data_IF_067747604339
#
_entry.id   IF_067747604339
#
_cell.length_a   1.000
_cell.length_b   1.000
_cell.length_c   1.000
_cell.angle_alpha   90.00
_cell.angle_beta   90.00
_cell.angle_gamma   90.00
#
_symmetry.space_group_name_H-M   'P 1'
#
loop_
_entity.id
_entity.type
_entity.pdbx_description
1 polymer ?
#
# COMPACT_ATOMS: atom_id res chain seq x y z
N UNK A 1 67.70 -91.04 -27.74
CA UNK A 1 67.47 -90.15 -26.92
C UNK A 1 66.17 -89.18 -27.86
N UNK A 2 65.26 -89.72 -27.39
CA UNK A 2 64.03 -88.84 -28.07
C UNK A 2 62.68 -89.27 -26.87
N UNK A 3 62.89 -88.88 -25.88
CA UNK A 3 61.79 -88.85 -25.00
C UNK A 3 61.74 -87.12 -24.01
N UNK A 4 62.29 -86.77 -24.40
CA UNK A 4 61.85 -85.64 -23.59
C UNK A 4 61.24 -84.56 -24.53
N UNK A 5 61.03 -84.52 -25.42
CA UNK A 5 60.41 -83.14 -26.40
C UNK A 5 58.62 -82.82 -25.85
N UNK A 6 57.97 -83.83 -26.53
CA UNK A 6 56.40 -83.85 -25.77
C UNK A 6 55.87 -83.61 -25.44
N UNK A 7 56.41 -83.31 -23.89
CA UNK A 7 55.53 -83.53 -22.49
C UNK A 7 55.99 -81.73 -22.36
N UNK A 8 57.28 -81.01 -22.59
CA UNK A 8 56.84 -79.44 -22.67
C UNK A 8 56.91 -78.78 -23.40
N UNK A 9 56.33 -79.34 -24.43
CA UNK A 9 55.33 -78.59 -25.62
C UNK A 9 53.80 -78.37 -25.31
N UNK A 10 53.17 -79.69 -24.49
CA UNK A 10 52.10 -79.61 -24.41
C UNK A 10 51.91 -78.79 -23.09
N UNK A 11 52.69 -78.71 -21.90
CA UNK A 11 52.98 -77.75 -21.11
C UNK A 11 52.79 -76.52 -21.47
N UNK A 12 53.54 -75.84 -22.27
CA UNK A 12 53.39 -75.04 -23.29
C UNK A 12 52.04 -74.47 -23.87
N UNK A 13 51.75 -75.17 -24.71
CA UNK A 13 49.95 -75.48 -24.87
C UNK A 13 49.04 -74.92 -24.23
N UNK A 14 49.38 -75.87 -22.97
CA UNK A 14 48.44 -75.55 -21.84
C UNK A 14 48.37 -73.93 -21.81
N UNK A 15 49.64 -73.45 -20.98
CA UNK A 15 49.77 -72.21 -20.20
C UNK A 15 49.54 -71.16 -21.49
N UNK A 16 49.62 -71.37 -22.59
CA UNK A 16 49.11 -70.32 -23.58
C UNK A 16 47.52 -70.54 -23.58
N UNK A 17 46.33 -71.68 -23.81
CA UNK A 17 45.43 -71.87 -23.58
C UNK A 17 44.82 -71.39 -22.66
N UNK A 18 45.33 -70.89 -21.27
CA UNK A 18 44.95 -70.43 -20.30
C UNK A 18 45.51 -69.24 -20.01
N UNK A 19 46.38 -68.76 -20.95
CA UNK A 19 46.44 -67.04 -20.94
C UNK A 19 45.82 -66.58 -21.73
N UNK A 20 45.17 -67.03 -22.79
CA UNK A 20 44.34 -66.73 -23.89
C UNK A 20 43.08 -66.64 -23.17
N UNK A 21 42.36 -67.92 -22.70
CA UNK A 21 40.87 -67.47 -22.44
C UNK A 21 41.13 -66.89 -20.79
N UNK A 22 42.09 -66.66 -20.32
CA UNK A 22 42.01 -65.58 -19.23
C UNK A 22 41.83 -64.22 -20.06
N UNK A 23 42.37 -64.38 -20.76
CA UNK A 23 42.60 -62.84 -21.84
C UNK A 23 41.34 -62.27 -22.55
N UNK A 24 40.67 -63.51 -23.06
CA UNK A 24 39.25 -63.45 -23.46
C UNK A 24 37.84 -62.94 -21.99
N UNK A 25 38.64 -63.59 -21.21
CA UNK A 25 37.72 -63.58 -19.86
C UNK A 25 37.59 -62.31 -19.61
N UNK A 26 39.04 -61.32 -19.73
CA UNK A 26 39.52 -59.99 -19.30
C UNK A 26 38.60 -59.38 -20.28
N UNK A 27 38.62 -59.60 -21.38
CA UNK A 27 38.26 -58.89 -22.39
C UNK A 27 36.66 -58.69 -21.91
N UNK A 28 36.01 -59.19 -21.91
CA UNK A 28 34.57 -59.90 -22.03
C UNK A 28 34.06 -59.24 -20.45
N UNK A 29 34.71 -59.50 -19.72
CA UNK A 29 34.65 -58.37 -18.41
C UNK A 29 34.71 -57.16 -18.41
N UNK A 30 35.25 -56.90 -19.43
CA UNK A 30 36.00 -55.03 -19.52
C UNK A 30 34.77 -54.92 -20.58
N UNK A 31 34.26 -55.87 -21.74
CA UNK A 31 33.32 -55.30 -22.50
C UNK A 31 31.85 -55.07 -21.83
N UNK A 32 31.85 -56.35 -20.53
CA UNK A 32 30.05 -55.89 -20.39
C UNK A 32 30.32 -55.12 -19.27
N UNK A 33 31.33 -54.61 -18.31
CA UNK A 33 31.55 -53.57 -17.28
C UNK A 33 31.88 -51.82 -17.83
N UNK A 34 32.22 -52.00 -19.15
CA UNK A 34 32.51 -50.62 -19.42
C UNK A 34 31.43 -49.63 -19.67
N UNK A 35 30.27 -49.97 -19.68
CA UNK A 35 28.71 -48.93 -19.98
C UNK A 35 28.94 -48.80 -18.41
N UNK A 36 28.72 -49.91 -16.94
CA UNK A 36 28.72 -49.79 -15.76
C UNK A 36 29.96 -48.56 -15.49
N UNK A 37 31.24 -48.90 -15.40
CA UNK A 37 31.97 -47.96 -15.28
C UNK A 37 31.93 -46.40 -15.89
N UNK A 38 31.66 -46.44 -16.78
CA UNK A 38 31.38 -45.22 -17.93
C UNK A 38 30.54 -44.36 -16.99
N UNK A 39 29.62 -45.22 -17.07
CA UNK A 39 27.81 -44.28 -15.36
C UNK A 39 28.47 -43.80 -14.58
N UNK A 40 29.41 -44.54 -14.10
CA UNK A 40 30.03 -43.99 -12.32
C UNK A 40 30.98 -42.62 -12.66
N UNK A 41 30.97 -42.24 -14.18
CA UNK A 41 31.93 -41.13 -14.15
C UNK A 41 30.88 -40.34 -14.62
N UNK A 42 29.78 -40.36 -14.88
CA UNK A 42 29.22 -39.02 -15.51
C UNK A 42 28.80 -38.20 -14.26
N UNK A 43 28.29 -36.99 -14.67
CA UNK A 43 27.69 -36.15 -13.78
C UNK A 43 26.26 -36.94 -13.13
N UNK A 44 26.14 -37.07 -11.95
CA UNK A 44 24.85 -37.03 -11.80
C UNK A 44 23.92 -35.53 -11.53
N UNK A 45 22.21 -36.06 -12.16
CA UNK A 45 21.72 -35.10 -11.80
C UNK A 45 20.60 -35.34 -11.18
N UNK A 46 19.81 -34.27 -10.21
CA UNK A 46 18.83 -33.98 -10.02
C UNK A 46 17.24 -33.38 -11.03
N UNK A 47 16.24 -33.86 -10.99
CA UNK A 47 15.63 -33.58 -12.27
C UNK A 47 14.04 -33.22 -11.54
N UNK A 48 12.93 -32.69 -11.83
CA UNK A 48 12.08 -32.32 -12.01
C UNK A 48 10.54 -31.60 -12.71
N UNK A 49 9.64 -32.07 -13.29
CA UNK A 49 9.44 -31.96 -13.79
C UNK A 49 8.12 -30.27 -13.90
N UNK A 50 8.25 -29.80 -15.24
CA UNK A 50 7.31 -28.16 -15.04
C UNK A 50 5.97 -28.58 -14.52
N UNK A 51 5.22 -27.51 -14.19
CA UNK A 51 4.02 -28.01 -13.76
C UNK A 51 3.25 -26.73 -14.78
N UNK A 52 2.40 -27.14 -15.08
CA UNK A 52 0.88 -25.50 -15.36
C UNK A 52 0.61 -24.85 -14.83
N UNK A 53 0.74 -23.68 -14.59
CA UNK A 53 0.19 -22.96 -13.14
C UNK A 53 0.57 -21.33 -13.21
N UNK A 54 -0.25 -20.59 -12.27
CA UNK A 54 -0.02 -19.70 -12.10
C UNK A 54 1.34 -19.10 -11.13
N UNK A 55 2.33 -18.51 -10.90
CA UNK A 55 3.36 -18.24 -10.02
C UNK A 55 2.67 -17.19 -8.85
N UNK A 56 3.05 -17.93 -7.76
CA UNK A 56 2.51 -16.95 -6.35
C UNK A 56 3.37 -15.82 -6.47
N UNK A 57 2.80 -14.69 -6.38
CA UNK A 57 3.47 -12.95 -6.03
C UNK A 57 3.04 -12.44 -5.04
N UNK A 58 3.40 -11.92 -4.40
CA UNK A 58 3.66 -10.73 -3.37
C UNK A 58 3.92 -9.69 -3.59
N UNK A 59 2.81 -8.53 -3.50
CA UNK A 59 2.89 -7.21 -3.10
C UNK A 59 3.08 -6.85 -1.85
N UNK A 60 4.24 -6.29 -1.61
CA UNK A 60 4.21 -5.91 0.18
C UNK A 60 4.67 -4.26 -0.27
N UNK A 61 4.43 -3.38 0.95
CA UNK A 61 4.76 -1.81 0.74
C UNK A 61 3.88 -1.30 1.79
N UNK A 62 4.06 -0.18 2.94
CA UNK A 62 4.01 0.50 3.82
C UNK A 62 3.59 1.74 3.58
N UNK A 63 2.66 2.30 4.35
CA UNK A 63 2.67 3.80 4.50
C UNK A 63 2.50 4.71 5.86
N UNK A 64 1.55 6.01 5.81
CA UNK A 64 1.43 6.83 6.55
C UNK A 64 -0.03 6.74 7.03
N UNK A 65 -0.52 6.36 7.95
CA UNK A 65 -2.07 6.16 8.13
C UNK A 65 -2.57 7.85 8.08
N UNK A 66 -3.27 8.61 7.35
CA UNK A 66 -4.03 9.88 7.71
C UNK A 66 -5.30 9.55 7.51
N UNK A 67 -6.12 10.28 8.21
CA UNK A 67 -7.28 10.92 8.87
C UNK A 67 -8.11 11.15 6.99
N UNK A 68 -9.11 10.78 6.63
CA UNK A 68 -10.12 10.80 5.02
C UNK A 68 -10.59 12.57 5.30
N UNK A 69 -11.00 12.68 6.42
CA UNK A 69 -11.39 14.57 6.58
C UNK A 69 -10.99 14.84 8.28
N UNK A 70 -10.65 15.89 7.73
CA UNK A 70 -10.26 16.83 9.51
C UNK A 70 -11.14 18.16 9.06
N UNK A 71 -11.30 18.68 9.99
CA UNK A 71 -11.76 19.64 10.68
C UNK A 71 -11.11 20.46 10.61
N UNK A 72 -10.42 21.92 10.09
CA UNK A 72 -9.82 22.74 11.05
C UNK A 72 -10.86 24.17 11.59
N UNK A 73 -10.54 23.78 12.88
CA UNK A 73 -11.84 25.32 13.66
C UNK A 73 -10.37 26.59 13.87
N UNK A 74 -11.44 27.12 13.96
CA UNK A 74 -10.60 28.75 14.66
C UNK A 74 -12.06 29.30 14.59
N UNK A 75 -11.73 30.01 15.95
CA UNK A 75 -12.56 31.16 16.29
C UNK A 75 -12.89 32.29 14.33
N UNK A 76 -14.10 32.80 14.38
CA UNK A 76 -14.27 34.19 13.48
C UNK A 76 -13.83 35.22 14.11
N UNK A 77 -13.60 35.65 15.11
CA UNK A 77 -13.52 36.81 15.65
C UNK A 77 -11.93 36.42 16.32
N UNK A 78 -11.17 37.79 16.65
CA UNK A 78 -9.77 38.26 17.48
C UNK A 78 -10.12 37.94 18.96
N UNK A 79 -10.92 37.36 19.48
CA UNK A 79 -11.12 37.04 20.93
C UNK A 79 -10.13 36.28 21.52
N UNK A 80 -9.85 36.39 22.59
CA UNK A 80 -8.60 36.10 23.41
C UNK A 80 -9.40 34.40 23.97
N UNK A 81 -8.86 33.34 23.90
CA UNK A 81 -8.83 31.79 24.59
C UNK A 81 -8.91 32.00 25.98
N UNK A 82 -10.46 31.60 26.59
CA UNK A 82 -10.77 31.86 27.99
C UNK A 82 -9.89 30.37 28.64
N UNK A 83 -10.95 29.64 28.30
CA UNK A 83 -10.45 28.31 28.35
C UNK A 83 -10.71 27.31 27.18
N UNK A 84 -9.70 26.21 27.51
CA UNK A 84 -10.08 24.90 26.52
C UNK A 84 -9.96 23.71 27.60
N UNK A 85 -10.88 22.73 27.20
CA UNK A 85 -11.43 22.15 27.48
C UNK A 85 -11.12 20.14 27.22
N UNK A 86 -10.62 20.65 25.71
CA UNK A 86 -9.92 19.70 25.58
C UNK A 86 -8.40 19.28 25.29
N UNK A 87 -7.94 17.69 25.07
CA UNK A 87 -6.50 17.65 25.29
C UNK A 87 -6.72 16.89 23.15
N UNK A 88 -5.17 17.45 22.92
CA UNK A 88 -4.57 16.43 21.88
C UNK A 88 -4.73 14.85 22.39
N UNK A 89 -5.16 14.18 21.13
CA UNK A 89 -5.18 12.63 21.36
C UNK A 89 -6.51 12.61 21.70
N UNK A 90 -7.64 13.24 22.29
CA UNK A 90 -9.00 13.33 23.21
C UNK A 90 -9.76 12.76 22.26
N UNK A 91 -11.30 12.41 22.05
CA UNK A 91 -12.10 11.49 21.42
C UNK A 91 -13.40 12.69 21.77
N UNK A 92 -14.26 13.22 21.25
CA UNK A 92 -15.25 14.54 21.04
C UNK A 92 -16.21 13.74 20.38
N UNK A 93 -17.33 14.82 20.79
CA UNK A 93 -18.87 14.41 20.10
C UNK A 93 -19.24 15.40 19.80
N UNK A 94 -19.80 15.24 18.44
CA UNK A 94 -20.54 16.17 18.19
C UNK A 94 -21.34 17.00 19.10
N UNK A 95 -20.77 18.50 18.54
CA UNK A 95 -21.57 19.39 19.27
C UNK A 95 -20.62 19.54 20.81
N UNK A 96 -19.68 18.58 21.29
CA UNK A 96 -18.64 18.79 22.38
C UNK A 96 -18.11 20.21 22.34
N UNK A 97 -18.28 21.28 23.51
CA UNK A 97 -17.67 22.06 23.53
C UNK A 97 -16.08 22.54 23.88
N UNK A 98 -14.77 22.85 23.14
CA UNK A 98 -13.63 22.48 22.59
C UNK A 98 -13.05 23.83 23.61
N UNK A 99 -13.40 25.17 23.15
CA UNK A 99 -12.72 26.13 23.21
C UNK A 99 -13.84 27.21 23.98
N UNK A 100 -13.65 27.77 24.75
CA UNK A 100 -14.09 29.11 25.52
C UNK A 100 -13.44 30.34 25.00
N UNK A 101 -14.59 31.45 24.51
CA UNK A 101 -13.56 32.94 24.19
C UNK A 101 -14.25 33.99 25.03
N UNK A 102 -13.05 34.55 25.68
CA UNK A 102 -13.75 36.09 26.13
C UNK A 102 -14.68 36.61 25.55
N UNK A 103 -16.02 36.47 25.41
CA UNK A 103 -17.12 37.63 24.93
C UNK A 103 -17.07 38.90 25.91
N UNK A 104 -16.17 39.30 26.97
CA UNK A 104 -16.90 39.88 27.77
C UNK A 104 -17.05 41.42 26.94
N UNK A 105 -16.26 41.99 26.32
CA UNK A 105 -16.51 43.25 25.01
C UNK A 105 -17.51 43.19 24.16
N UNK A 106 -18.00 41.89 23.78
CA UNK A 106 -18.96 41.94 22.79
C UNK A 106 -20.36 42.41 23.41
N UNK A 107 -20.13 41.38 24.59
CA UNK A 107 -21.39 41.85 26.00
C UNK A 107 -21.61 42.96 26.56
N UNK A 108 -20.67 43.65 26.51
CA UNK A 108 -20.70 44.87 27.25
C UNK A 108 -21.43 46.18 25.37
N UNK A 109 -20.89 45.79 24.14
CA UNK A 109 -21.53 46.33 23.36
C UNK A 109 -22.94 46.20 23.01
N UNK A 110 -23.50 45.04 23.40
CA UNK A 110 -24.57 44.83 23.10
C UNK A 110 -25.64 45.12 24.01
N UNK A 111 -25.25 45.60 25.41
CA UNK A 111 -25.69 46.18 26.50
C UNK A 111 -25.73 47.84 26.13
N UNK A 112 -24.69 48.34 25.66
CA UNK A 112 -24.65 50.07 24.72
C UNK A 112 -25.48 50.02 23.94
N UNK A 113 -25.87 48.95 23.23
CA UNK A 113 -27.00 48.85 21.88
C UNK A 113 -28.15 48.88 22.84
N UNK A 114 -28.46 47.84 23.40
CA UNK A 114 -30.15 47.79 24.13
C UNK A 114 -30.20 49.21 24.61
N UNK A 115 -29.41 49.70 25.83
CA UNK A 115 -29.47 51.22 26.12
C UNK A 115 -29.56 52.20 25.11
N UNK A 116 -29.11 52.23 23.66
CA UNK A 116 -29.49 53.33 22.62
C UNK A 116 -31.07 52.79 22.24
N UNK A 117 -31.40 51.52 22.39
CA UNK A 117 -32.71 51.21 22.05
C UNK A 117 -33.75 51.44 22.80
N UNK A 118 -33.58 51.74 24.03
CA UNK A 118 -34.24 52.18 25.02
C UNK A 118 -34.55 53.67 25.04
N UNK A 119 -33.25 54.38 25.02
CA UNK A 119 -33.44 55.81 24.02
C UNK A 119 -34.19 56.16 22.94
N UNK A 120 -34.33 55.47 21.84
CA UNK A 120 -35.04 56.06 20.69
C UNK A 120 -36.60 55.30 21.01
N UNK A 121 -37.07 54.40 21.69
CA UNK A 121 -38.08 54.08 22.73
C UNK A 121 -38.62 55.59 23.00
N UNK A 122 -38.14 55.87 24.16
CA UNK A 122 -38.17 57.18 24.80
C UNK A 122 -38.85 58.10 23.79
N UNK A 123 -37.66 58.49 22.69
CA UNK A 123 -38.13 59.15 21.92
C UNK A 123 -38.80 59.15 21.34
N UNK A 124 -39.76 58.10 20.64
CA UNK A 124 -40.57 57.83 19.98
C UNK A 124 -42.34 57.99 20.63
N UNK A 125 -42.09 57.53 22.10
CA UNK A 125 -42.73 58.39 23.09
C UNK A 125 -43.14 59.58 22.80
N UNK A 126 -42.11 60.29 23.07
CA UNK A 126 -42.11 61.82 22.83
C UNK A 126 -42.93 62.37 21.62
N UNK A 127 -42.62 61.75 20.70
CA UNK A 127 -42.80 62.12 19.29
C UNK A 127 -44.20 61.73 19.37
N UNK A 128 -45.03 60.43 19.90
CA UNK A 128 -46.15 60.36 19.89
C UNK A 128 -47.18 61.24 20.71
N UNK A 129 -46.14 61.87 22.15
CA UNK A 129 -47.27 62.73 22.67
C UNK A 129 -47.28 64.10 21.61
N UNK A 130 -46.48 64.36 21.31
CA UNK A 130 -46.10 65.67 20.67
C UNK A 130 -47.42 65.96 19.17
N UNK A 131 -47.92 64.20 18.93
CA UNK A 131 -48.26 63.96 17.45
C UNK A 131 -50.31 63.98 18.59
N UNK A 132 -50.23 63.87 19.55
CA UNK A 132 -51.74 63.96 20.49
C UNK A 132 -51.96 65.58 20.39
N UNK A 133 -50.88 66.50 20.65
CA UNK A 133 -51.11 67.92 21.09
C UNK A 133 -51.00 67.84 19.69
N UNK A 134 -50.34 68.27 18.73
CA UNK A 134 -50.43 68.62 17.47
C UNK A 134 -52.22 68.07 17.17
N UNK A 135 -52.51 67.22 17.48
CA UNK A 135 -54.03 67.33 16.88
C UNK A 135 -55.91 67.69 17.54
N UNK A 136 -54.88 68.10 18.75
CA UNK A 136 -56.05 68.98 19.28
C UNK A 136 -55.56 70.61 18.86
N UNK A 137 -54.46 70.82 18.24
CA UNK A 137 -54.35 72.24 17.98
C UNK A 137 -54.83 72.30 16.38
N UNK A 138 -55.00 71.69 15.55
CA UNK A 138 -55.67 71.36 15.03
C UNK A 138 -55.35 71.72 13.33
N UNK A 139 -54.03 72.04 13.21
CA UNK A 139 -52.56 71.91 12.35
C UNK A 139 -52.19 71.08 11.72
N UNK A 140 -52.59 70.95 10.42
CA UNK A 140 -52.82 70.04 9.89
C UNK A 140 -51.26 69.15 9.32
N UNK A 141 -50.60 70.51 8.86
CA UNK A 141 -48.90 70.38 8.49
C UNK A 141 -48.43 70.13 9.55
N UNK A 142 -48.34 70.20 10.70
CA UNK A 142 -47.93 69.57 12.10
C UNK A 142 -48.42 68.34 12.14
N UNK A 143 -49.52 67.93 11.95
CA UNK A 143 -49.94 66.17 12.29
C UNK A 143 -48.72 65.39 11.03
N UNK A 144 -49.45 65.72 9.83
CA UNK A 144 -48.89 65.22 9.28
C UNK A 144 -47.57 64.89 8.98
N UNK A 145 -46.57 66.11 9.50
CA UNK A 145 -45.03 65.87 9.73
C UNK A 145 -45.14 64.56 11.23
N UNK A 146 -45.81 65.20 11.69
CA UNK A 146 -45.56 64.04 13.38
C UNK A 146 -45.67 62.95 12.45
N UNK A 147 -46.42 62.23 12.03
CA UNK A 147 -46.92 60.93 11.52
C UNK A 147 -45.69 60.18 10.94
N UNK A 148 -44.98 61.57 9.97
CA UNK A 148 -43.83 60.45 9.37
C UNK A 148 -42.65 60.60 10.60
N UNK A 149 -42.72 61.12 11.35
CA UNK A 149 -41.59 60.88 12.25
C UNK A 149 -42.05 59.86 13.16
N UNK A 150 -42.98 59.31 13.93
CA UNK A 150 -43.50 58.62 14.45
C UNK A 150 -43.02 57.39 13.26
N UNK A 151 -43.89 57.02 12.08
CA UNK A 151 -43.23 56.11 11.27
C UNK A 151 -42.10 55.92 10.98
N UNK A 152 -41.21 57.05 11.02
CA UNK A 152 -39.25 56.67 11.08
C UNK A 152 -39.16 55.95 12.38
N UNK A 153 -39.62 56.73 13.26
CA UNK A 153 -38.99 56.17 14.90
C UNK A 153 -38.94 54.72 14.77
N UNK A 154 -40.38 54.38 14.56
CA UNK A 154 -41.00 53.04 14.43
C UNK A 154 -39.88 52.05 13.58
N UNK A 155 -39.39 52.73 12.39
CA UNK A 155 -38.17 51.77 11.56
C UNK A 155 -37.04 51.89 12.01
N UNK A 156 -36.75 52.92 13.11
CA UNK A 156 -35.21 53.16 13.77
C UNK A 156 -35.51 52.28 14.59
N UNK A 157 -36.29 51.97 15.67
CA UNK A 157 -36.63 50.70 16.53
C UNK A 157 -36.35 49.49 15.70
N UNK A 158 -37.10 49.20 14.79
CA UNK A 158 -37.27 48.05 14.23
C UNK A 158 -35.70 47.83 13.88
N UNK A 159 -35.02 48.42 13.44
CA UNK A 159 -33.48 48.18 12.82
C UNK A 159 -32.20 48.08 13.90
N UNK A 160 -32.64 48.55 14.94
CA UNK A 160 -32.21 48.82 16.04
C UNK A 160 -32.05 47.31 17.08
N UNK A 161 -33.32 46.88 16.94
CA UNK A 161 -33.70 45.50 17.52
C UNK A 161 -33.02 44.41 16.30
N UNK A 162 -33.32 44.53 15.32
CA UNK A 162 -32.44 43.64 14.15
C UNK A 162 -30.87 43.21 15.07
N UNK A 163 -30.40 44.30 14.59
CA UNK A 163 -28.56 44.66 14.59
C UNK A 163 -28.57 44.22 16.48
N UNK A 164 -29.17 44.45 17.36
CA UNK A 164 -29.24 43.71 18.85
C UNK A 164 -28.98 42.22 18.66
N UNK A 165 -30.53 41.27 17.90
CA UNK A 165 -30.42 40.07 17.51
C UNK A 165 -29.23 39.24 17.29
N UNK A 166 -28.99 40.10 15.79
CA UNK A 166 -27.52 39.84 15.23
C UNK A 166 -26.54 39.85 15.66
N UNK A 167 -26.64 40.83 16.88
CA UNK A 167 -24.73 40.61 17.93
C UNK A 167 -25.30 39.68 18.58
N UNK A 168 -26.01 39.12 19.24
CA UNK A 168 -26.52 38.06 20.39
C UNK A 168 -26.33 36.52 19.36
N UNK A 169 -26.80 36.50 18.23
CA UNK A 169 -26.53 34.89 17.57
C UNK A 169 -25.15 35.19 16.83
N UNK A 170 -24.19 36.12 16.70
CA UNK A 170 -22.75 35.94 16.31
C UNK A 170 -22.15 35.77 17.84
N UNK A 171 -22.45 36.40 19.14
CA UNK A 171 -22.15 35.89 20.64
C UNK A 171 -21.84 35.08 20.76
N UNK A 172 -22.89 34.04 20.53
CA UNK A 172 -23.93 33.15 20.94
C UNK A 172 -23.14 31.73 19.99
N UNK A 173 -22.65 32.17 18.56
CA UNK A 173 -22.09 31.46 17.62
C UNK A 173 -20.25 31.12 18.29
N UNK A 174 -20.43 32.12 18.63
CA UNK A 174 -18.53 32.68 18.77
C UNK A 174 -18.17 33.06 19.70
N UNK A 175 -18.74 32.68 21.11
CA UNK A 175 -18.61 32.53 22.56
C UNK A 175 -18.09 30.96 22.68
N UNK A 176 -18.18 30.02 21.60
CA UNK A 176 -17.95 28.63 22.00
C UNK A 176 -17.61 27.86 20.90
N UNK A 177 -16.60 27.43 20.52
CA UNK A 177 -15.85 26.31 19.93
C UNK A 177 -16.18 25.09 19.91
N UNK A 178 -17.09 24.45 18.97
CA UNK A 178 -17.83 23.11 19.00
C UNK A 178 -17.08 22.28 18.21
N UNK A 179 -17.27 20.88 18.22
CA UNK A 179 -16.78 19.76 17.24
C UNK A 179 -18.16 19.40 16.50
N UNK A 180 -18.03 19.38 15.15
CA UNK A 180 -18.82 19.10 14.23
C UNK A 180 -19.34 17.89 13.73
N UNK A 181 -18.88 17.28 14.13
CA UNK A 181 -18.90 15.64 14.33
C UNK A 181 -17.85 14.78 15.46
N UNK A 182 -18.41 13.50 15.52
CA UNK A 182 -17.41 12.51 16.26
C UNK A 182 -16.13 12.67 15.93
N UNK A 183 -15.09 12.95 16.55
CA UNK A 183 -13.56 12.53 16.14
C UNK A 183 -12.69 12.68 17.27
N UNK A 184 -11.37 13.04 16.70
CA UNK A 184 -9.80 12.80 17.68
C UNK A 184 -9.89 14.23 17.51
N UNK A 185 -9.46 14.92 18.20
CA UNK A 185 -8.21 15.98 18.62
C UNK A 185 -6.63 15.64 17.69
N UNK A 186 -6.88 16.10 16.76
CA UNK A 186 -5.20 16.04 16.20
C UNK A 186 -4.20 16.41 16.42
N UNK A 187 -4.52 17.75 16.89
CA UNK A 187 -3.95 19.10 16.79
C UNK A 187 -4.72 20.14 17.82
N UNK A 188 -3.72 20.75 18.63
CA UNK A 188 -4.65 22.24 19.76
C UNK A 188 -3.19 22.99 19.26
N UNK A 189 -3.27 24.04 18.94
CA UNK A 189 -3.29 25.19 19.09
C UNK A 189 -3.49 26.23 19.59
N UNK A 190 -4.72 26.48 20.30
CA UNK A 190 -5.07 27.18 21.36
C UNK A 190 -4.12 27.39 22.21
N UNK A 191 -4.48 28.75 22.80
CA UNK A 191 -3.23 28.78 24.16
C UNK A 191 -4.24 29.52 24.85
N UNK A 192 -4.07 29.86 26.44
CA UNK A 192 -5.39 30.49 27.17
C UNK A 192 -4.90 31.60 27.42
N UNK A 193 -5.64 32.33 27.32
CA UNK A 193 -5.01 34.33 27.24
C UNK A 193 -4.53 34.94 25.99
N UNK A 194 -4.67 34.17 24.96
CA UNK A 194 -4.34 34.37 23.37
C UNK A 194 -4.90 34.29 22.56
N UNK A 195 -5.21 35.36 21.63
CA UNK A 195 -6.12 35.37 20.46
C UNK A 195 -5.61 34.40 18.99
N UNK A 196 -5.97 33.62 17.88
CA UNK A 196 -5.87 32.83 17.24
C UNK A 196 -4.78 33.55 16.37
N UNK A 197 -3.85 33.18 16.55
CA UNK A 197 -2.55 33.50 15.25
C UNK A 197 -2.64 33.19 13.94
N UNK A 198 -3.55 33.20 13.46
CA UNK A 198 -3.71 32.41 11.92
C UNK A 198 -3.99 31.31 11.53
N UNK A 199 -3.26 30.57 12.69
CA UNK A 199 -3.28 29.13 12.29
C UNK A 199 -5.12 28.06 13.26
N UNK A 200 -5.30 27.39 12.94
CA UNK A 200 -6.26 26.96 13.26
C UNK A 200 -6.05 26.43 14.58
N UNK A 201 -7.21 26.82 15.86
CA UNK A 201 -7.13 26.71 17.21
C UNK A 201 -7.12 25.20 17.53
N UNK A 202 -8.21 24.47 16.74
CA UNK A 202 -8.50 23.28 16.85
C UNK A 202 -7.98 22.36 15.59
N UNK A 203 -7.66 21.03 15.33
CA UNK A 203 -7.95 20.47 14.58
C UNK A 203 -8.36 18.62 15.10
N UNK A 204 -9.78 18.63 14.16
CA UNK A 204 -10.18 17.46 15.04
C UNK A 204 -10.41 16.65 13.22
N UNK A 205 -9.84 14.98 13.97
CA UNK A 205 -9.93 14.00 12.73
C UNK A 205 -11.54 13.36 12.69
N UNK A 206 -11.77 13.14 11.69
CA UNK A 206 -13.48 12.37 11.58
C UNK A 206 -13.12 11.13 11.69
N UNK A 207 -13.18 10.60 12.75
CA UNK A 207 -13.18 8.86 13.06
C UNK A 207 -14.10 8.15 12.44
N UNK A 208 -15.15 8.91 11.93
CA UNK A 208 -16.60 8.02 11.31
C UNK A 208 -16.47 7.53 9.93
N UNK A 209 -15.21 8.10 9.10
CA UNK A 209 -15.25 8.39 7.52
C UNK A 209 -13.99 7.43 7.68
N UNK A 210 -13.29 7.08 8.92
CA UNK A 210 -12.37 6.37 8.41
C UNK A 210 -10.92 7.00 8.20
N UNK A 211 -9.95 5.84 7.91
CA UNK A 211 -8.53 6.10 7.65
C UNK A 211 -8.15 6.12 6.33
N UNK A 212 -6.90 6.68 5.80
CA UNK A 212 -6.35 5.96 4.16
C UNK A 212 -4.74 5.96 4.86
N UNK A 213 -4.25 5.09 3.59
CA UNK A 213 -2.85 5.20 3.80
C UNK A 213 -2.89 4.85 2.21
N UNK A 214 -1.57 5.35 1.46
CA UNK A 214 -0.75 5.17 -0.25
C UNK A 214 0.09 4.22 0.30
N UNK A 215 0.16 3.20 -1.07
CA UNK A 215 1.37 2.27 -0.81
C UNK A 215 1.56 2.44 -2.27
N UNK A 216 2.82 2.87 -2.86
CA UNK A 216 3.46 1.72 -4.00
C UNK A 216 3.91 0.72 -4.53
N UNK A 217 3.19 0.30 -5.74
CA UNK A 217 3.24 -1.14 -6.35
C UNK A 217 4.09 -0.72 -7.61
N UNK A 218 5.06 -1.78 -8.44
CA UNK A 218 4.91 -1.90 -9.43
C UNK A 218 4.02 -2.21 -10.41
N UNK A 219 3.46 -1.63 -11.38
CA UNK A 219 1.98 -1.94 -12.33
C UNK A 219 1.76 -3.25 -13.08
N UNK A 220 3.25 -3.75 -13.22
CA UNK A 220 3.11 -4.98 -14.15
C UNK A 220 2.52 -5.70 -12.63
N UNK A 221 3.14 -6.09 -11.81
CA UNK A 221 3.01 -7.12 -10.94
C UNK A 221 1.33 -6.77 -10.25
N UNK A 222 0.83 -5.71 -9.98
CA UNK A 222 -0.70 -5.47 -9.95
C UNK A 222 -1.23 -5.99 -10.70
N UNK A 223 -0.93 -5.74 -11.94
CA UNK A 223 -1.85 -6.36 -13.21
C UNK A 223 -1.87 -7.36 -13.44
N UNK A 224 -0.49 -8.53 -13.10
CA UNK A 224 -0.55 -10.20 -13.29
C UNK A 224 -1.32 -10.39 -11.75
N UNK A 225 -1.13 -10.05 -10.93
CA UNK A 225 -1.94 -10.52 -9.82
C UNK A 225 -3.55 -9.84 -9.60
N UNK A 226 -4.18 -8.86 -10.51
CA UNK A 226 -5.42 -8.89 -10.71
C UNK A 226 -5.68 -8.48 -9.44
N UNK A 227 -5.11 -7.40 -8.83
CA UNK A 227 -5.84 -6.77 -7.55
C UNK A 227 -6.94 -5.56 -8.02
N UNK A 228 -7.76 -5.41 -7.24
CA UNK A 228 -8.88 -4.92 -7.95
C UNK A 228 -9.79 -3.78 -6.94
N UNK A 229 -10.26 -2.31 -6.79
CA UNK A 229 -10.69 -1.53 -6.43
C UNK A 229 -12.20 -2.45 -5.48
N UNK A 230 -11.80 -2.29 -4.17
CA UNK A 230 -13.10 -2.84 -3.51
C UNK A 230 -12.57 -3.73 -2.66
N UNK A 231 -11.49 -4.45 -3.20
CA UNK A 231 -10.97 -5.61 -2.53
C UNK A 231 -10.93 -5.32 -1.17
N UNK A 232 -10.89 -6.70 -0.26
CA UNK A 232 -10.45 -6.43 1.51
C UNK A 232 -9.44 -7.33 1.52
N UNK A 233 -8.41 -6.52 1.91
CA UNK A 233 -6.90 -7.01 2.31
C UNK A 233 -6.33 -6.95 4.14
N UNK A 234 -5.83 -7.53 4.50
CA UNK A 234 -5.15 -7.01 5.71
C UNK A 234 -4.10 -6.47 5.98
N UNK A 235 -3.78 -5.16 6.65
CA UNK A 235 -3.25 -4.28 7.12
C UNK A 235 -2.59 -4.71 8.32
N UNK A 236 -1.24 -4.75 8.48
CA UNK A 236 -0.56 -4.50 9.89
C UNK A 236 -0.40 -2.99 10.49
N UNK A 237 -0.99 -2.43 11.15
CA UNK A 237 -0.81 -1.51 12.09
C UNK A 237 0.29 -1.51 13.04
N UNK A 238 1.35 -0.56 13.10
CA UNK A 238 1.91 -0.19 14.03
C UNK A 238 1.40 1.01 14.70
N UNK A 239 0.76 0.24 16.74
CA UNK A 239 0.04 1.09 17.36
C UNK A 239 1.14 1.66 18.09
N UNK A 240 1.31 2.68 19.00
CA UNK A 240 2.29 3.57 19.61
C UNK A 240 2.97 2.92 21.04
N UNK A 241 2.27 1.69 21.04
CA UNK A 241 3.36 0.61 21.54
C UNK A 241 4.50 -0.54 20.77
N UNK A 242 5.23 -0.01 20.90
CA UNK A 242 6.31 -0.76 20.09
C UNK A 242 6.66 -2.36 19.79
N UNK A 243 5.62 -2.65 20.23
CA UNK A 243 5.48 -4.13 20.65
C UNK A 243 4.37 -4.74 19.99
N UNK A 244 3.30 -4.19 19.69
CA UNK A 244 2.30 -5.32 18.90
C UNK A 244 1.93 -4.65 17.55
N UNK A 245 1.89 -4.91 16.58
CA UNK A 245 1.47 -5.12 15.55
C UNK A 245 -0.06 -5.71 15.49
N UNK A 246 -1.17 -4.68 15.00
CA UNK A 246 -2.58 -5.13 15.09
C UNK A 246 -2.87 -5.44 13.57
N UNK A 247 -3.33 -6.55 13.16
CA UNK A 247 -4.12 -7.16 12.21
C UNK A 247 -5.64 -5.91 11.56
N UNK A 248 -5.76 -5.34 10.31
CA UNK A 248 -7.23 -4.88 10.51
C UNK A 248 -7.63 -4.86 8.77
N UNK A 249 -8.77 -5.05 8.92
CA UNK A 249 -9.34 -5.22 7.36
C UNK A 249 -9.18 -3.23 7.01
N UNK A 250 -8.59 -3.75 5.72
CA UNK A 250 -8.29 -2.31 4.83
C UNK A 250 -9.40 -2.97 3.74
N UNK A 251 -9.73 -1.52 2.88
CA UNK A 251 -10.30 -2.14 1.38
C UNK A 251 -9.80 -1.19 0.60
N UNK A 252 -9.24 -1.23 -0.87
CA UNK A 252 -8.77 -0.82 -1.85
C UNK A 252 -9.56 0.18 -2.05
N UNK A 253 -9.61 1.52 -2.05
CA UNK A 253 -10.74 2.54 -2.65
C UNK A 253 -10.06 2.94 -3.80
N UNK A 254 -9.09 3.07 -4.32
CA UNK A 254 -8.35 3.47 -5.33
C UNK A 254 -7.04 3.00 -6.16
N UNK A 255 -6.84 2.81 -6.98
CA UNK A 255 -5.42 2.73 -8.40
C UNK A 255 -5.04 3.55 -8.76
N UNK A 256 -4.03 4.62 -8.71
CA UNK A 256 -3.90 5.55 -9.42
C UNK A 256 -2.38 5.27 -10.17
N UNK A 257 -2.02 6.06 -11.27
CA UNK A 257 -1.09 5.95 -11.76
C UNK A 257 0.13 6.90 -10.57
N UNK A 258 1.05 6.09 -10.64
CA UNK A 258 2.50 7.37 -9.94
C UNK A 258 3.75 7.11 -11.40
N UNK A 259 4.59 8.58 -10.17
CA UNK A 259 5.79 9.06 -11.29
C UNK A 259 6.66 7.16 -11.59
N UNK A 260 7.06 6.78 -12.45
CA UNK A 260 7.47 5.75 -12.62
C UNK A 260 9.33 5.51 -11.88
N UNK A 261 9.58 4.95 -11.49
CA UNK A 261 10.68 4.78 -10.51
C UNK A 261 11.90 4.16 -11.46
N UNK A 262 12.88 5.27 -11.43
CA UNK A 262 14.25 4.93 -12.23
C UNK A 262 15.38 4.27 -11.38
N UNK A 263 15.01 2.43 -12.09
CA UNK A 263 16.10 2.06 -11.16
C UNK A 263 17.52 1.89 -12.05
N UNK A 264 18.39 2.29 -11.50
CA UNK A 264 19.69 2.68 -12.43
C UNK A 264 20.64 3.08 -11.51
N UNK A 265 22.34 2.16 -11.57
CA UNK A 265 23.12 2.14 -10.80
C UNK A 265 24.05 3.67 -11.19
N UNK A 266 24.39 4.41 -10.21
CA UNK A 266 25.29 5.48 -10.47
C UNK A 266 26.61 5.14 -11.32
N UNK A 267 26.98 4.37 -12.14
CA UNK A 267 28.07 4.00 -13.02
C UNK A 267 27.77 4.36 -14.23
N UNK A 268 28.60 5.28 -15.12
CA UNK A 268 28.69 5.73 -16.49
C UNK A 268 28.46 4.00 -17.42
N UNK A 269 27.33 3.81 -17.61
CA UNK A 269 27.27 2.94 -18.87
C UNK A 269 26.19 2.08 -18.39
N UNK A 270 25.38 2.18 -16.93
CA UNK A 270 24.24 1.52 -16.51
C UNK A 270 23.20 1.96 -17.35
N UNK A 271 22.95 0.19 -17.75
CA UNK A 271 20.99 0.34 -18.42
C UNK A 271 20.05 1.29 -17.41
N UNK A 272 19.54 2.45 -17.40
CA UNK A 272 18.64 2.88 -16.63
C UNK A 272 17.29 2.45 -16.76
N UNK A 273 16.44 1.56 -15.98
CA UNK A 273 15.22 0.19 -16.14
C UNK A 273 13.94 1.74 -15.59
N UNK A 274 13.32 1.73 -16.33
CA UNK A 274 11.90 2.69 -15.88
C UNK A 274 10.91 1.43 -15.43
N UNK A 275 10.41 1.67 -14.29
CA UNK A 275 9.76 0.71 -13.77
C UNK A 275 8.18 1.13 -13.63
N UNK A 276 7.22 1.39 -14.19
CA UNK A 276 5.86 2.13 -14.17
C UNK A 276 5.36 1.76 -12.91
N UNK A 277 4.80 2.43 -12.39
CA UNK A 277 4.59 2.67 -10.57
C UNK A 277 3.14 2.87 -10.32
N UNK A 278 2.37 2.14 -9.55
CA UNK A 278 1.01 2.59 -9.73
C UNK A 278 0.83 2.79 -7.60
N UNK A 279 -0.17 4.06 -7.41
CA UNK A 279 -0.29 4.10 -5.69
C UNK A 279 -1.70 3.28 -5.77
N UNK A 280 -2.00 2.36 -4.62
CA UNK A 280 -3.07 1.61 -3.84
C UNK A 280 -3.23 2.67 -2.74
N UNK A 281 -4.36 3.28 -2.84
CA UNK A 281 -4.83 3.94 -1.96
C UNK A 281 -6.06 2.75 -1.16
N UNK A 282 -5.39 2.85 0.23
CA UNK A 282 -6.59 1.66 0.87
C UNK A 282 -6.95 2.40 2.49
N UNK A 283 -8.34 2.26 2.37
CA UNK A 283 -9.15 2.76 3.27
C UNK A 283 -9.15 1.62 4.63
N UNK A 284 -9.64 2.25 5.77
CA UNK A 284 -9.77 1.80 6.95
C UNK A 284 -10.65 2.37 8.18
N UNK A 285 -11.75 1.28 8.33
CA UNK A 285 -12.55 1.77 9.61
C UNK A 285 -12.31 1.31 10.64
N UNK A 286 -11.55 2.12 11.74
CA UNK A 286 -11.57 1.44 12.82
C UNK A 286 -10.85 2.76 13.80
N UNK A 287 -12.06 2.40 15.20
CA UNK A 287 -11.92 3.76 16.42
C UNK A 287 -10.96 3.88 16.71
N UNK A 288 -9.89 2.87 16.88
CA UNK A 288 -8.65 2.68 17.27
C UNK A 288 -7.47 3.54 16.98
N UNK A 289 -7.46 3.71 15.62
CA UNK A 289 -6.59 4.65 15.06
C UNK A 289 -6.91 6.16 15.48
N UNK A 290 -5.98 6.63 15.02
CA UNK A 290 -5.23 7.98 15.54
C UNK A 290 -4.84 8.85 14.19
N UNK A 291 -4.49 8.30 12.99
CA UNK A 291 -3.43 8.87 12.21
C UNK A 291 -2.12 9.21 12.80
N UNK A 292 -1.06 9.20 11.64
CA UNK A 292 0.32 9.03 11.93
C UNK A 292 0.92 7.58 12.06
N UNK A 293 0.26 6.51 12.53
CA UNK A 293 0.87 5.16 12.47
C UNK A 293 1.41 4.89 11.25
N UNK A 294 2.00 4.03 11.33
CA UNK A 294 2.69 3.53 10.26
C UNK A 294 1.81 1.74 9.85
N UNK A 295 1.27 1.61 8.62
CA UNK A 295 0.71 0.94 8.42
C UNK A 295 1.33 -0.34 7.26
N UNK A 296 1.46 -1.60 6.77
CA UNK A 296 1.83 -2.42 5.96
C UNK A 296 0.54 -3.15 5.42
N UNK A 297 1.26 -3.45 4.32
CA UNK A 297 0.12 -4.75 3.34
C UNK A 297 1.15 -5.79 3.21
N UNK A 298 0.91 -6.91 2.90
CA UNK A 298 1.54 -7.90 2.16
C UNK A 298 0.39 -8.64 1.48
N UNK A 299 0.07 -8.64 0.14
CA UNK A 299 -0.82 -8.58 -0.98
C UNK A 299 -0.37 -10.17 -1.78
N UNK A 300 -0.90 -11.26 -1.27
CA UNK A 300 -0.08 -12.63 -1.91
C UNK A 300 -1.32 -13.63 -3.07
N UNK A 301 -1.04 -13.93 -3.94
CA UNK A 301 -2.15 -13.61 -5.19
C UNK A 301 -1.26 -14.91 -6.04
N UNK A 302 -1.88 -15.87 -7.30
CA UNK A 302 -1.38 -16.22 -8.07
C UNK A 302 -1.65 -15.81 -9.27
N UNK A 303 -0.62 -15.57 -9.49
CA UNK A 303 -0.56 -14.37 -11.20
C UNK A 303 -1.92 -15.10 -11.87
N UNK A 304 -2.70 -14.13 -12.71
CA UNK A 304 -3.97 -14.55 -13.49
C UNK A 304 -3.31 -15.32 -15.19
N UNK A 305 -1.97 -15.28 -15.83
CA UNK A 305 -1.69 -16.06 -16.35
C UNK A 305 -1.18 -17.17 -16.23
N UNK A 306 -1.56 -18.27 -16.63
CA UNK A 306 -0.85 -19.24 -16.46
C UNK A 306 0.58 -19.77 -17.44
N UNK A 307 1.75 -20.33 -17.28
CA UNK A 307 2.67 -21.21 -17.60
C UNK A 307 3.29 -22.27 -17.10
N UNK A 308 4.66 -22.33 -18.20
CA UNK A 308 5.30 -23.72 -17.21
C UNK A 308 5.91 -23.05 -16.11
N UNK A 309 6.04 -23.58 -14.66
CA UNK A 309 6.52 -23.01 -13.41
C UNK A 309 7.32 -24.60 -13.10
N UNK A 310 8.74 -23.68 -13.24
CA UNK A 310 10.29 -24.40 -12.82
C UNK A 310 11.09 -23.99 -11.75
N UNK A 311 11.41 -24.74 -10.84
CA UNK A 311 12.25 -23.95 -9.80
C UNK A 311 13.54 -22.65 -10.34
N UNK A 312 13.20 -21.56 -9.79
CA UNK A 312 14.47 -20.99 -10.21
C UNK A 312 15.75 -21.18 -10.19
N UNK A 313 15.93 -22.26 -9.66
CA UNK A 313 17.33 -22.81 -9.20
C UNK A 313 17.81 -23.12 -10.68
N UNK A 314 16.51 -24.10 -11.27
CA UNK A 314 16.68 -24.79 -13.15
C UNK A 314 16.85 -23.77 -14.19
N UNK A 315 17.17 -22.38 -13.47
CA UNK A 315 16.66 -21.40 -15.08
C UNK A 315 18.58 -21.00 -14.69
N UNK A 316 19.52 -20.80 -15.58
CA UNK A 316 20.74 -20.48 -16.18
C UNK A 316 20.29 -19.03 -16.95
N UNK A 317 21.79 -18.71 -16.94
CA UNK A 317 21.46 -17.00 -17.79
C UNK A 317 23.56 -17.32 -18.80
N UNK A 318 23.07 -17.01 -19.85
CA UNK A 318 24.48 -16.88 -20.24
C UNK A 318 24.33 -15.41 -21.40
N UNK A 319 25.48 -15.32 -22.22
CA UNK A 319 25.15 -14.51 -23.19
C UNK A 319 24.50 -14.17 -24.08
N UNK A 320 23.33 -15.82 -24.30
CA UNK A 320 22.65 -15.49 -25.37
C UNK A 320 21.80 -15.89 -24.64
N UNK A 321 21.08 -15.52 -23.62
CA UNK A 321 19.96 -15.98 -22.31
C UNK A 321 19.68 -16.39 -21.45
N UNK A 322 18.55 -16.86 -21.50
CA UNK A 322 17.78 -17.07 -20.30
C UNK A 322 17.62 -18.67 -20.93
N UNK A 323 18.21 -20.06 -19.62
CA UNK A 323 18.15 -21.30 -20.47
C UNK A 323 17.94 -22.03 -19.53
N UNK A 324 17.29 -23.17 -19.47
CA UNK A 324 17.50 -24.71 -18.39
C UNK A 324 17.95 -26.24 -19.44
N UNK A 325 18.62 -26.80 -18.63
CA UNK A 325 18.57 -28.24 -19.19
C UNK A 325 17.51 -29.05 -18.87
N UNK A 326 17.01 -29.69 -20.40
CA UNK A 326 16.36 -30.31 -20.32
C UNK A 326 16.86 -32.14 -20.30
N UNK A 327 16.46 -33.14 -19.73
CA UNK A 327 17.21 -34.34 -20.28
C UNK A 327 16.21 -35.23 -21.17
N UNK A 328 17.02 -35.15 -22.12
CA UNK A 328 17.16 -36.28 -23.68
C UNK A 328 17.20 -37.57 -23.62
N UNK A 329 16.29 -38.95 -24.07
CA UNK A 329 16.64 -39.70 -23.98
C UNK A 329 17.17 -40.46 -25.22
N UNK A 330 18.19 -40.72 -25.41
CA UNK A 330 18.67 -41.06 -26.75
C UNK A 330 19.04 -42.78 -26.76
N UNK A 331 19.09 -43.16 -28.23
CA UNK A 331 19.10 -44.69 -28.15
C UNK A 331 20.81 -45.02 -28.04
N UNK A 332 21.11 -45.72 -27.48
CA UNK A 332 22.92 -45.91 -27.29
C UNK A 332 22.83 -47.21 -27.29
N UNK A 333 24.25 -47.51 -27.96
CA UNK A 333 24.34 -49.23 -28.11
C UNK A 333 24.34 -50.38 -27.01
N UNK A 334 24.08 -50.01 -25.94
CA UNK A 334 24.02 -50.95 -24.70
C UNK A 334 22.48 -50.34 -23.93
N UNK A 335 22.06 -49.97 -24.87
CA UNK A 335 20.91 -49.25 -23.95
C UNK A 335 20.69 -47.47 -23.87
N UNK A 336 19.23 -46.49 -23.49
CA UNK A 336 19.33 -45.88 -23.30
C UNK A 336 20.58 -44.94 -22.71
N UNK A 337 20.57 -43.72 -23.55
CA UNK A 337 21.69 -42.58 -22.93
C UNK A 337 20.73 -41.26 -22.63
N UNK A 338 21.19 -40.60 -21.48
CA UNK A 338 20.22 -39.92 -20.90
C UNK A 338 21.55 -38.44 -21.22
N UNK A 339 20.68 -37.40 -21.82
CA UNK A 339 21.99 -35.86 -22.53
C UNK A 339 21.19 -34.99 -21.48
N UNK A 340 22.14 -34.28 -21.46
CA UNK A 340 21.69 -32.89 -21.05
C UNK A 340 21.72 -31.54 -22.38
N UNK A 341 20.12 -31.45 -22.45
CA UNK A 341 19.72 -30.81 -24.13
C UNK A 341 19.70 -28.86 -23.25
N UNK A 342 20.35 -28.02 -23.42
CA UNK A 342 20.29 -26.69 -23.64
C UNK A 342 19.10 -26.16 -24.36
N UNK A 343 18.45 -25.84 -24.01
CA UNK A 343 17.20 -25.15 -24.58
C UNK A 343 16.90 -23.87 -23.80
N UNK A 344 16.59 -22.83 -24.67
CA UNK A 344 16.48 -21.35 -24.37
C UNK A 344 14.75 -21.27 -24.13
N UNK A 345 14.59 -20.07 -22.80
CA UNK A 345 13.56 -20.12 -22.74
C UNK A 345 13.23 -18.64 -22.66
N UNK A 346 11.96 -17.96 -22.35
CA UNK A 346 12.12 -16.43 -22.04
C UNK A 346 11.12 -16.63 -20.74
N UNK A 347 11.42 -15.70 -20.01
CA UNK A 347 11.07 -15.51 -18.57
C UNK A 347 9.97 -14.63 -18.78
N UNK A 348 8.49 -14.83 -18.62
CA UNK A 348 7.27 -13.70 -18.05
C UNK A 348 7.26 -13.39 -16.61
N UNK A 349 7.27 -14.04 -15.94
CA UNK A 349 7.73 -13.69 -14.19
C UNK A 349 8.31 -14.80 -12.97
N UNK A 350 8.96 -14.16 -12.42
CA UNK A 350 9.23 -15.06 -11.59
C UNK A 350 9.18 -14.19 -10.06
N UNK A 351 9.41 -15.36 -8.91
CA UNK A 351 9.85 -14.57 -7.48
C UNK A 351 10.97 -16.26 -7.31
N UNK A 352 10.95 -15.68 -5.30
CA UNK A 352 12.33 -16.71 -5.17
C UNK A 352 12.65 -18.11 -5.42
N UNK A 353 11.45 -18.65 -5.50
CA UNK A 353 11.10 -20.34 -5.66
C UNK A 353 11.08 -20.72 -6.84
N UNK A 354 10.04 -20.23 -7.68
CA UNK A 354 9.59 -20.45 -9.09
C UNK A 354 10.02 -19.53 -10.09
N UNK A 355 9.85 -20.22 -11.47
CA UNK A 355 10.05 -18.74 -12.40
C UNK A 355 9.15 -19.60 -13.54
N UNK A 356 8.12 -18.74 -13.84
CA UNK A 356 7.47 -18.67 -15.38
C UNK A 356 7.84 -18.78 -16.26
N UNK A 357 8.46 -20.05 -17.02
CA UNK A 357 8.74 -20.06 -18.35
C UNK A 357 7.48 -20.30 -19.41
N UNK A 358 8.32 -19.86 -20.73
CA UNK A 358 7.66 -19.02 -21.93
C UNK A 358 8.40 -20.34 -22.98
N UNK A 359 8.36 -21.69 -23.71
CA UNK A 359 9.26 -22.08 -24.27
C UNK A 359 8.39 -23.22 -25.52
N UNK A 360 8.04 -23.12 -26.73
CA UNK A 360 7.56 -24.12 -27.73
C UNK A 360 8.71 -25.59 -27.38
N UNK A 361 9.34 -25.71 -26.97
CA UNK A 361 10.07 -26.74 -27.07
C UNK A 361 10.32 -27.56 -25.45
N UNK A 362 9.29 -26.95 -24.35
CA UNK A 362 9.43 -27.49 -23.20
C UNK A 362 7.84 -28.22 -22.44
N UNK A 363 7.58 -29.22 -22.67
CA UNK A 363 6.23 -29.80 -22.14
C UNK A 363 6.48 -30.14 -20.91
N UNK A 364 4.98 -30.39 -19.83
CA UNK A 364 5.18 -30.79 -18.75
C UNK A 364 5.45 -32.10 -18.47
N UNK A 365 5.76 -33.34 -19.89
CA UNK A 365 6.25 -34.52 -19.64
C UNK A 365 7.76 -34.20 -19.13
N UNK A 366 8.71 -33.35 -19.40
CA UNK A 366 9.48 -32.81 -19.73
C UNK A 366 10.73 -33.14 -18.71
N UNK A 367 11.43 -33.90 -18.14
CA UNK A 367 12.89 -33.33 -16.98
C UNK A 367 13.59 -32.28 -17.10
N UNK A 368 13.13 -31.23 -16.28
CA UNK A 368 14.20 -30.55 -15.68
C UNK A 368 15.46 -30.62 -14.85
N UNK A 369 16.80 -30.32 -15.84
CA UNK A 369 17.55 -30.77 -14.00
C UNK A 369 17.83 -29.35 -13.32
N UNK A 370 17.42 -29.82 -12.49
CA UNK A 370 17.59 -28.92 -11.02
C UNK A 370 19.10 -28.48 -10.88
N UNK A 371 19.67 -30.04 -10.10
CA UNK A 371 21.05 -29.60 -10.09
C UNK A 371 21.99 -30.77 -10.48
N UNK A 372 23.25 -30.32 -10.95
CA UNK A 372 24.34 -31.41 -11.55
C UNK A 372 25.39 -31.35 -9.99
N UNK A 373 25.94 -32.58 -10.29
CA UNK A 373 27.19 -32.78 -9.19
C UNK A 373 28.45 -32.26 -10.37
N UNK A 374 28.52 -31.50 -11.54
CA UNK A 374 29.44 -31.24 -11.95
C UNK A 374 29.08 -29.86 -13.38
N UNK A 375 29.50 -29.18 -13.66
CA UNK A 375 29.18 -28.20 -14.50
C UNK A 375 28.95 -28.68 -15.85
N UNK A 376 27.41 -28.00 -16.65
CA UNK A 376 26.79 -29.44 -17.42
C UNK A 376 27.35 -28.11 -19.19
N UNK A 377 27.51 -28.56 -20.02
CA UNK A 377 27.50 -28.49 -21.36
C UNK A 377 26.20 -28.82 -22.45
N UNK A 378 25.94 -28.43 -23.74
CA UNK A 378 24.86 -29.09 -24.38
C UNK A 378 25.25 -30.27 -24.87
N UNK A 379 24.68 -31.22 -24.95
CA UNK A 379 24.87 -32.82 -25.59
C UNK A 379 25.81 -33.12 -24.10
N UNK A 380 26.30 -33.18 -22.88
CA UNK A 380 26.88 -33.99 -21.35
C UNK A 380 26.36 -35.08 -21.73
N UNK A 381 26.81 -36.42 -21.65
CA UNK A 381 25.79 -37.67 -21.10
C UNK A 381 25.66 -37.19 -19.54
N UNK A 382 24.21 -37.98 -18.95
CA UNK A 382 24.16 -37.69 -17.43
C UNK A 382 23.46 -38.67 -17.16
N UNK A 383 23.93 -38.87 -16.06
CA UNK A 383 22.99 -40.09 -15.16
C UNK A 383 21.84 -39.31 -13.65
N UNK A 384 20.93 -39.67 -13.97
CA UNK A 384 19.68 -39.48 -13.37
C UNK A 384 20.15 -40.15 -11.43
N UNK A 385 19.54 -39.49 -10.77
CA UNK A 385 19.81 -39.95 -9.24
C UNK A 385 18.96 -40.77 -8.73
#
# INVERSE_FOLDING_TARGET
>A
MELGKGVADQRRKRIIQIVFMGFMGLLLFFTLFSNTLQSLTLPKVTTEQPKMGGIELAIEGSGIIQSIADAKLSSSTDWKVQQILVKEGERVKKGQKLITYDSQSASQEIEVEVTNLEKQRIEHQNLQDQFIQSSIDEDELKLRSAKREIEKGKLDIVAQERKINQMRERLSKDQVLTAPFNGIVTKLNAVEGLSSAGEPDVIISNSSQGYRFEVGADAKRLSSIGVSIGERIEVEVDTDNKQRSSVMDGVIEEITNAEPLIEGGSDEGAVTTTVPQKIIRIKIIDAKLKGGEQARIKIEKSSLEKGLLVSSGAVHQDREGMYVFVVEEQPGALGNVFVARKVNIEISEKNDKETMIQSDRIYEEDKIILKSSEPLQDGNRIRLE
#
